data_IF_922143552692
#
_entry.id   IF_922143552692
#
_cell.length_a   1.000
_cell.length_b   1.000
_cell.length_c   1.000
_cell.angle_alpha   90.00
_cell.angle_beta   90.00
_cell.angle_gamma   90.00
#
_symmetry.space_group_name_H-M   'P 1'
#
loop_
_entity.id
_entity.type
_entity.pdbx_description
1 polymer ?
#
# COMPACT_ATOMS: atom_id res chain seq x y z
N UNK A 1 -51.45 12.97 19.62
CA UNK A 1 -50.23 13.66 19.06
C UNK A 1 -49.62 12.08 19.02
N UNK A 2 -49.67 11.35 17.56
CA UNK A 2 -49.05 10.17 17.04
C UNK A 2 -47.65 10.33 16.43
N UNK A 3 -46.60 9.88 16.69
CA UNK A 3 -45.75 9.93 16.34
C UNK A 3 -45.32 9.53 14.99
N UNK A 4 -44.60 9.70 13.87
CA UNK A 4 -44.40 9.37 12.54
C UNK A 4 -43.66 8.26 12.17
N UNK A 5 -43.45 6.79 12.53
CA UNK A 5 -43.10 5.89 11.97
C UNK A 5 -42.18 5.96 11.05
N UNK A 6 -40.99 5.99 10.77
CA UNK A 6 -39.98 6.45 9.75
C UNK A 6 -39.55 4.67 9.40
N UNK A 7 -40.25 4.10 8.56
CA UNK A 7 -39.61 2.96 7.94
C UNK A 7 -38.37 3.59 6.67
N UNK A 8 -37.05 3.47 7.15
CA UNK A 8 -36.19 3.40 6.22
C UNK A 8 -35.73 2.22 5.36
N UNK A 9 -36.13 2.77 3.91
CA UNK A 9 -35.92 1.58 2.96
C UNK A 9 -34.42 1.43 2.64
N UNK A 10 -34.06 -0.07 2.43
CA UNK A 10 -32.53 -0.02 2.27
C UNK A 10 -32.36 0.21 1.03
N UNK A 11 -31.04 0.75 0.85
CA UNK A 11 -30.30 1.30 0.05
C UNK A 11 -30.25 0.02 -1.14
N UNK A 12 -30.44 -0.28 -2.08
CA UNK A 12 -29.47 -1.58 -3.19
C UNK A 12 -28.30 -0.84 -2.59
N UNK A 13 -27.28 -1.86 -2.30
CA UNK A 13 -25.80 -1.79 -2.94
C UNK A 13 -25.94 -1.93 -4.41
N UNK A 14 -24.85 -0.46 -4.64
CA UNK A 14 -24.37 -0.38 -6.09
C UNK A 14 -23.51 -1.35 -6.30
N UNK A 15 -23.99 -2.55 -7.11
CA UNK A 15 -22.68 -3.34 -7.76
C UNK A 15 -22.48 -2.91 -9.12
N UNK A 16 -21.81 -2.03 -8.77
CA UNK A 16 -21.56 -1.29 -10.21
C UNK A 16 -20.09 -1.32 -10.35
N UNK A 17 -19.57 -2.25 -10.76
CA UNK A 17 -18.34 -2.52 -11.32
C UNK A 17 -17.88 -1.57 -12.47
N UNK A 18 -17.63 -0.48 -12.49
CA UNK A 18 -16.93 0.14 -13.32
C UNK A 18 -15.18 -0.55 -13.81
N UNK A 19 -15.25 -1.71 -14.57
CA UNK A 19 -14.14 -2.33 -14.85
C UNK A 19 -13.76 -0.88 -15.41
N UNK A 20 -11.96 -0.43 -14.97
CA UNK A 20 -11.18 0.04 -16.13
C UNK A 20 -10.97 -0.67 -17.38
N UNK A 21 -11.62 0.39 -18.16
CA UNK A 21 -11.28 -1.00 -19.36
C UNK A 21 -9.69 -0.95 -19.22
N UNK A 22 -8.83 -2.27 -19.34
CA UNK A 22 -7.29 -2.12 -19.41
C UNK A 22 -7.26 -2.78 -20.77
N UNK A 23 -6.04 -1.42 -21.26
CA UNK A 23 -5.85 -1.97 -22.83
C UNK A 23 -5.57 -3.25 -23.29
N UNK A 24 -5.71 -4.03 -24.43
CA UNK A 24 -6.25 -5.17 -24.49
C UNK A 24 -4.45 -4.88 -24.61
N UNK A 25 -4.09 -6.20 -24.31
CA UNK A 25 -2.51 -6.88 -24.44
C UNK A 25 -1.85 -6.77 -25.51
N UNK A 26 -3.08 -6.41 -27.13
CA UNK A 26 -2.88 -6.28 -27.69
C UNK A 26 -2.39 -5.12 -28.78
N UNK A 27 -2.31 -3.77 -27.73
CA UNK A 27 -2.29 -2.50 -28.28
C UNK A 27 -1.24 -1.74 -27.48
N UNK A 28 -0.55 -2.57 -26.66
CA UNK A 28 0.60 -2.50 -25.71
C UNK A 28 2.00 -2.39 -27.02
N UNK A 29 2.54 -1.38 -27.54
CA UNK A 29 3.85 -1.32 -28.15
C UNK A 29 5.03 -2.02 -28.04
N UNK A 30 5.99 -2.53 -28.32
CA UNK A 30 7.02 -3.37 -28.31
C UNK A 30 8.27 -2.29 -27.36
N UNK A 31 8.70 -2.67 -26.72
CA UNK A 31 10.18 -2.23 -25.89
C UNK A 31 11.47 -2.36 -26.59
N UNK A 32 11.60 -3.72 -27.88
CA UNK A 32 12.39 -4.05 -28.58
C UNK A 32 13.32 -2.96 -28.74
N UNK A 33 15.06 -3.00 -28.51
CA UNK A 33 15.68 -2.34 -28.78
C UNK A 33 16.12 -0.61 -27.11
N UNK A 34 15.03 -1.11 -26.21
CA UNK A 34 15.07 -0.19 -25.28
C UNK A 34 15.47 -0.70 -23.91
N UNK A 35 16.03 0.05 -23.09
CA UNK A 35 16.39 -0.31 -22.03
C UNK A 35 15.77 0.23 -21.00
N UNK A 36 15.30 -0.30 -19.94
CA UNK A 36 14.56 -0.06 -18.29
C UNK A 36 15.15 -0.07 -17.56
N UNK A 37 15.42 1.03 -17.06
CA UNK A 37 16.37 1.30 -15.51
C UNK A 37 15.59 1.01 -13.94
N UNK A 38 15.54 -0.14 -13.02
CA UNK A 38 14.33 -0.28 -12.09
C UNK A 38 15.62 0.35 -10.95
N UNK A 39 15.19 0.88 -10.42
CA UNK A 39 15.52 1.04 -8.52
C UNK A 39 14.64 0.83 -7.56
N UNK A 40 14.65 -0.60 -6.71
CA UNK A 40 13.61 -0.76 -5.87
C UNK A 40 13.81 -0.12 -4.49
N UNK A 41 13.13 0.07 -3.21
CA UNK A 41 13.48 0.65 -2.20
C UNK A 41 14.43 -1.12 -1.59
N UNK A 42 13.29 -1.99 -1.73
CA UNK A 42 13.72 -3.17 -1.53
C UNK A 42 13.32 -4.48 -1.79
N UNK A 43 13.37 -5.80 -2.03
CA UNK A 43 12.44 -6.90 -2.31
C UNK A 43 12.17 -7.63 -0.96
N UNK A 44 12.38 -7.26 0.56
CA UNK A 44 12.13 -7.74 1.41
C UNK A 44 10.42 -7.91 1.53
N UNK A 45 9.49 -7.65 1.48
CA UNK A 45 8.02 -7.69 1.61
C UNK A 45 7.92 -8.08 0.16
N UNK A 46 6.41 -8.75 0.25
CA UNK A 46 5.91 -9.34 -0.79
C UNK A 46 5.10 -7.97 -1.91
N UNK A 47 4.72 -7.30 -1.49
CA UNK A 47 4.24 -5.98 -1.75
C UNK A 47 5.57 -5.53 -3.01
N UNK A 48 6.94 -5.08 -2.32
CA UNK A 48 7.81 -4.68 -3.54
C UNK A 48 8.30 -5.91 -3.92
N UNK A 49 8.24 -7.05 -3.79
CA UNK A 49 9.04 -8.28 -4.54
C UNK A 49 8.11 -8.57 -6.03
N UNK A 50 7.01 -8.55 -5.88
CA UNK A 50 5.68 -8.65 -6.75
C UNK A 50 6.02 -7.91 -7.86
N UNK A 51 5.97 -6.34 -6.81
CA UNK A 51 5.82 -5.35 -7.82
C UNK A 51 6.90 -5.16 -8.75
N UNK A 52 8.54 -5.37 -8.09
CA UNK A 52 9.66 -5.25 -8.61
C UNK A 52 9.88 -6.11 -10.13
N UNK A 53 9.56 -7.80 -9.74
CA UNK A 53 9.53 -9.18 -9.97
C UNK A 53 8.59 -8.78 -11.32
N UNK A 54 7.78 -8.38 -11.44
CA UNK A 54 6.76 -7.99 -12.43
C UNK A 54 6.64 -7.25 -13.24
N UNK A 55 7.43 -5.89 -12.93
CA UNK A 55 8.08 -4.48 -13.76
C UNK A 55 9.16 -5.36 -14.87
N UNK A 56 9.72 -5.91 -14.30
CA UNK A 56 10.79 -6.83 -14.97
C UNK A 56 10.26 -7.59 -16.16
N UNK A 57 9.58 -8.55 -15.52
CA UNK A 57 8.76 -9.75 -16.63
C UNK A 57 8.33 -9.26 -17.31
N UNK A 58 7.12 -7.78 -17.36
CA UNK A 58 6.30 -7.05 -18.38
C UNK A 58 7.55 -6.57 -19.46
N UNK A 59 8.65 -6.00 -18.93
CA UNK A 59 9.57 -5.35 -19.86
C UNK A 59 10.14 -6.15 -20.51
N UNK A 60 10.80 -7.85 -19.95
CA UNK A 60 11.12 -8.54 -21.00
C UNK A 60 10.44 -8.73 -21.83
N UNK A 61 9.08 -9.38 -21.45
CA UNK A 61 7.53 -9.52 -22.29
C UNK A 61 7.42 -8.71 -23.53
N UNK A 62 7.63 -7.48 -23.33
CA UNK A 62 7.40 -6.23 -24.96
C UNK A 62 8.72 -6.12 -25.16
N UNK A 63 9.91 -6.83 -25.10
CA UNK A 63 11.26 -6.88 -25.38
C UNK A 63 12.12 -6.08 -25.45
N UNK A 64 11.87 -5.72 -23.91
CA UNK A 64 12.92 -4.89 -23.21
C UNK A 64 13.83 -5.55 -22.92
N UNK A 65 15.12 -4.01 -23.21
CA UNK A 65 16.18 -5.20 -21.93
C UNK A 65 16.08 -4.02 -20.20
N UNK A 66 16.57 -5.20 -19.42
CA UNK A 66 16.19 -4.34 -18.29
C UNK A 66 17.89 -4.21 -16.98
N UNK A 67 17.74 -3.07 -16.71
CA UNK A 67 18.83 -2.99 -15.82
C UNK A 67 17.92 -2.59 -13.96
N UNK A 68 17.95 -3.50 -13.30
CA UNK A 68 17.63 -3.53 -12.06
C UNK A 68 18.58 -3.58 -10.99
N UNK A 69 17.83 -3.18 -10.07
CA UNK A 69 19.00 -2.84 -8.84
C UNK A 69 17.84 -2.51 -7.58
N UNK A 70 18.18 -3.32 -6.22
CA UNK A 70 17.42 -3.03 -4.96
C UNK A 70 18.14 -2.50 -3.69
N UNK A 71 17.68 -1.92 -2.68
CA UNK A 71 18.49 -1.05 -1.85
C UNK A 71 18.85 -1.27 -0.85
N UNK A 72 18.00 -2.59 -0.21
CA UNK A 72 18.08 -3.83 0.13
C UNK A 72 17.54 -2.34 1.79
N UNK A 73 16.33 -1.51 2.03
CA UNK A 73 15.45 -0.70 2.37
C UNK A 73 17.09 0.55 3.36
N UNK A 74 17.74 0.47 2.04
CA UNK A 74 18.86 1.14 2.33
C UNK A 74 18.74 2.27 2.15
N UNK A 75 18.44 3.84 2.44
CA UNK A 75 17.97 5.20 1.52
C UNK A 75 19.29 5.76 0.86
N UNK A 76 20.48 5.51 1.64
CA UNK A 76 21.79 6.05 1.20
C UNK A 76 22.08 5.14 -0.43
N UNK A 77 21.87 3.68 -0.39
CA UNK A 77 21.88 3.18 -1.65
C UNK A 77 21.49 3.40 -2.59
N UNK A 78 19.59 3.33 -1.99
CA UNK A 78 18.60 3.63 -2.97
C UNK A 78 18.89 5.09 -3.77
N UNK A 79 19.39 6.14 -3.31
CA UNK A 79 20.08 7.64 -4.33
C UNK A 79 20.87 6.84 -4.95
N UNK A 80 22.28 6.12 -4.28
CA UNK A 80 23.02 5.44 -5.28
C UNK A 80 23.33 5.02 -6.64
N UNK A 81 21.72 3.90 -6.34
CA UNK A 81 21.24 2.89 -7.12
C UNK A 81 20.64 3.83 -8.46
N UNK A 82 19.57 4.95 -7.93
CA UNK A 82 19.24 6.07 -9.17
C UNK A 82 20.45 6.43 -9.99
N UNK A 83 21.42 7.33 -9.13
CA UNK A 83 22.67 7.95 -9.86
C UNK A 83 23.39 7.01 -10.36
N UNK A 84 23.63 5.77 -10.69
CA UNK A 84 24.35 4.57 -10.97
C UNK A 84 23.32 4.48 -12.37
N UNK A 85 21.63 4.36 -11.83
CA UNK A 85 20.87 4.08 -13.47
C UNK A 85 21.12 5.34 -14.48
N UNK A 86 21.27 6.58 -13.81
CA UNK A 86 22.09 7.95 -15.04
C UNK A 86 22.95 7.33 -15.45
N UNK A 87 23.84 7.04 -15.08
CA UNK A 87 25.59 6.96 -15.96
C UNK A 87 25.09 5.51 -17.08
N UNK A 88 24.51 4.72 -16.65
CA UNK A 88 24.19 3.92 -17.92
C UNK A 88 23.27 4.02 -18.89
N UNK A 89 22.43 5.42 -19.25
CA UNK A 89 21.93 6.23 -19.68
C UNK A 89 20.50 5.16 -20.31
N UNK A 90 19.68 4.49 -19.78
CA UNK A 90 18.41 3.77 -20.27
C UNK A 90 17.33 4.78 -20.69
N UNK A 91 16.70 4.32 -21.61
CA UNK A 91 15.54 4.73 -22.52
C UNK A 91 14.53 5.60 -21.75
N UNK A 92 14.75 4.86 -19.94
CA UNK A 92 13.50 5.12 -18.83
C UNK A 92 13.94 4.83 -17.46
N UNK A 93 13.32 5.38 -16.71
CA UNK A 93 13.65 4.62 -15.16
C UNK A 93 12.58 4.94 -14.58
N UNK A 94 12.26 3.08 -13.62
CA UNK A 94 11.23 3.34 -12.96
C UNK A 94 11.48 2.95 -11.73
N UNK A 95 11.07 4.03 -10.89
CA UNK A 95 11.58 3.92 -9.05
C UNK A 95 10.82 3.39 -8.26
N UNK A 96 10.61 2.21 -7.76
CA UNK A 96 9.49 1.48 -6.56
C UNK A 96 9.94 1.68 -5.43
N UNK A 97 8.55 2.41 -4.71
CA UNK A 97 8.82 2.84 -3.39
C UNK A 97 9.81 4.07 -2.87
N UNK A 98 9.98 5.01 -2.04
CA UNK A 98 10.73 5.45 -1.83
C UNK A 98 10.29 6.93 -0.98
N UNK A 99 11.75 7.40 -0.01
CA UNK A 99 11.21 8.67 0.75
C UNK A 99 11.31 9.81 -0.25
N UNK A 100 10.26 10.80 -1.06
CA UNK A 100 10.77 11.92 -1.78
C UNK A 100 11.62 12.92 -0.91
N UNK A 101 12.10 12.94 -0.11
CA UNK A 101 13.04 14.10 0.58
C UNK A 101 14.38 13.36 0.43
N UNK A 102 14.98 12.17 0.58
CA UNK A 102 15.55 11.73 0.50
C UNK A 102 16.07 11.27 -0.93
N UNK A 103 15.16 10.75 -2.18
CA UNK A 103 15.65 10.92 -3.32
C UNK A 103 15.26 12.20 -4.23
N UNK A 104 14.64 12.90 -3.55
CA UNK A 104 14.66 14.08 -4.07
C UNK A 104 15.50 15.01 -5.37
N UNK A 105 16.71 14.86 -4.75
CA UNK A 105 18.14 15.01 -5.42
C UNK A 105 18.72 14.19 -6.64
N UNK A 106 18.47 13.05 -6.35
CA UNK A 106 18.35 12.13 -7.29
C UNK A 106 17.80 12.35 -8.57
N UNK A 107 16.39 12.08 -8.07
CA UNK A 107 15.45 11.97 -9.62
C UNK A 107 15.34 13.25 -10.22
N UNK A 108 15.95 15.03 -9.24
CA UNK A 108 16.18 15.88 -10.49
C UNK A 108 17.50 15.71 -11.22
N UNK A 109 18.23 15.03 -10.70
CA UNK A 109 19.13 14.76 -11.89
C UNK A 109 19.04 13.69 -13.19
N UNK A 110 17.71 12.92 -12.59
CA UNK A 110 17.45 11.84 -13.68
C UNK A 110 17.11 12.81 -14.91
N UNK A 111 15.71 13.89 -14.52
CA UNK A 111 15.03 14.77 -14.93
C UNK A 111 16.36 15.41 -15.76
N UNK A 112 17.37 16.19 -15.41
CA UNK A 112 18.29 17.09 -16.03
C UNK A 112 19.27 15.87 -16.71
N UNK A 113 19.32 14.80 -16.47
CA UNK A 113 19.14 14.12 -18.14
C UNK A 113 18.71 13.67 -19.05
N UNK A 114 17.43 14.20 -19.07
CA UNK A 114 16.28 13.76 -20.03
C UNK A 114 16.15 12.60 -20.12
N UNK A 115 16.20 11.78 -18.72
CA UNK A 115 15.83 10.64 -19.02
C UNK A 115 14.18 10.68 -18.49
N UNK A 116 13.39 10.00 -19.24
CA UNK A 116 11.79 9.69 -18.71
C UNK A 116 11.77 8.76 -16.89
N UNK A 117 11.07 9.29 -16.05
CA UNK A 117 10.65 9.16 -15.12
C UNK A 117 9.44 8.72 -14.73
N UNK A 118 9.63 7.08 -14.20
CA UNK A 118 8.40 6.59 -13.86
C UNK A 118 8.34 6.10 -12.37
N UNK A 119 6.95 6.09 -12.04
CA UNK A 119 7.54 5.70 -9.92
C UNK A 119 6.59 4.72 -10.08
N UNK A 120 6.73 4.09 -8.83
CA UNK A 120 5.58 3.17 -8.35
C UNK A 120 5.38 3.84 -6.67
N UNK A 121 4.12 3.56 -6.24
CA UNK A 121 3.76 3.99 -5.08
C UNK A 121 4.24 5.46 -4.16
N UNK A 122 5.11 6.37 -5.10
CA UNK A 122 5.69 7.20 -4.98
C UNK A 122 5.72 8.87 -5.48
N UNK A 123 5.00 9.70 -5.42
CA UNK A 123 5.01 11.08 -5.70
C UNK A 123 6.44 11.53 -5.93
N UNK A 124 6.37 11.78 -7.28
CA UNK A 124 7.74 12.95 -7.72
C UNK A 124 6.75 14.03 -8.64
N UNK A 125 7.94 15.29 -8.86
CA UNK A 125 7.49 16.09 -9.76
C UNK A 125 7.76 16.02 -10.92
N UNK A 126 8.94 15.43 -10.63
CA UNK A 126 9.93 14.73 -12.22
C UNK A 126 9.56 13.50 -12.95
N UNK A 127 8.20 13.19 -12.36
CA UNK A 127 7.46 11.49 -12.56
C UNK A 127 6.55 12.26 -13.92
N UNK A 128 6.86 11.22 -14.89
CA UNK A 128 6.00 11.24 -16.45
C UNK A 128 4.66 10.43 -15.62
N UNK A 129 4.63 9.60 -15.06
CA UNK A 129 3.60 8.89 -14.58
C UNK A 129 3.94 8.58 -13.18
N UNK A 130 2.92 8.20 -12.48
CA UNK A 130 2.81 7.53 -10.76
C UNK A 130 1.82 6.38 -11.05
N UNK A 131 2.24 5.27 -10.96
CA UNK A 131 1.15 4.13 -10.55
C UNK A 131 1.21 3.72 -9.07
N UNK A 132 -0.17 3.76 -8.46
CA UNK A 132 -0.13 3.42 -7.28
C UNK A 132 -1.74 2.94 -7.24
N UNK A 133 -2.11 2.39 -5.88
CA UNK A 133 -3.43 2.50 -5.14
C UNK A 133 -3.97 3.63 -4.89
N UNK A 134 -5.45 3.87 -4.57
CA UNK A 134 -6.04 5.17 -4.53
C UNK A 134 -5.81 4.77 -2.70
N UNK A 135 -4.86 5.58 -2.81
CA UNK A 135 -4.22 5.35 -0.99
C UNK A 135 -5.53 6.17 -0.02
N UNK A 136 -6.25 7.28 -0.57
CA UNK A 136 -7.55 8.13 0.20
C UNK A 136 -8.66 7.14 0.42
N UNK A 137 -9.04 6.15 -0.67
CA UNK A 137 -9.88 4.89 -0.63
C UNK A 137 -9.23 3.69 0.54
N UNK A 138 -8.55 3.63 0.42
CA UNK A 138 -7.65 2.58 1.16
C UNK A 138 -8.01 3.10 2.53
N UNK A 139 -7.54 4.52 2.74
CA UNK A 139 -6.85 5.04 4.39
C UNK A 139 -8.38 5.60 5.25
N UNK A 140 -9.77 6.12 3.59
CA UNK A 140 -10.83 6.32 4.61
C UNK A 140 -11.75 5.21 4.48
N UNK A 141 -11.10 3.60 3.83
CA UNK A 141 -12.27 3.03 4.14
C UNK A 141 -11.63 2.15 5.32
N UNK A 142 -10.53 1.57 5.94
CA UNK A 142 -9.86 1.16 6.87
C UNK A 142 -10.52 2.13 7.75
N UNK A 143 -10.32 2.99 8.19
CA UNK A 143 -10.97 4.04 8.89
C UNK A 143 -12.25 3.93 9.65
N UNK A 144 -13.20 4.19 8.26
CA UNK A 144 -14.32 4.07 8.97
C UNK A 144 -14.49 2.58 9.35
N UNK A 145 -14.43 1.24 8.96
CA UNK A 145 -14.08 0.04 9.40
C UNK A 145 -13.74 0.09 10.76
N UNK A 146 -12.85 0.32 10.98
CA UNK A 146 -12.27 0.58 12.31
C UNK A 146 -13.19 1.18 13.55
N UNK A 147 -13.79 2.02 13.10
CA UNK A 147 -14.81 3.08 14.03
C UNK A 147 -16.05 2.45 14.06
N UNK A 148 -16.76 1.64 12.96
CA UNK A 148 -18.17 1.31 12.87
C UNK A 148 -17.80 -0.11 13.89
N UNK A 149 -16.80 -0.45 13.80
CA UNK A 149 -16.11 -2.02 14.34
C UNK A 149 -16.61 -1.85 15.82
N UNK A 150 -15.59 -1.10 16.24
CA UNK A 150 -15.70 -0.15 18.26
C UNK A 150 -16.76 0.36 18.15
N UNK A 151 -18.43 0.71 17.28
CA UNK A 151 -19.76 0.95 17.81
C UNK A 151 -18.92 2.11 17.87
N UNK A 152 -18.25 3.47 17.11
CA UNK A 152 -18.34 4.90 17.32
C UNK A 152 -17.91 5.42 18.39
N UNK A 153 -17.31 4.89 19.68
CA UNK A 153 -16.46 5.17 20.70
C UNK A 153 -15.53 4.16 20.95
N UNK A 154 -14.34 4.41 21.52
CA UNK A 154 -12.75 3.79 21.59
C UNK A 154 -11.78 4.48 21.98
N UNK A 155 -10.86 3.39 22.09
CA UNK A 155 -9.45 4.02 21.91
C UNK A 155 -8.04 2.75 20.70
N UNK A 156 -8.09 3.63 19.39
CA UNK A 156 -6.71 3.20 18.84
C UNK A 156 -6.09 3.09 19.08
N UNK A 157 -4.67 1.99 19.17
CA UNK A 157 -3.77 2.02 19.22
C UNK A 157 -2.90 2.30 17.86
N UNK A 158 -1.84 2.91 17.12
CA UNK A 158 -1.39 2.92 15.94
C UNK A 158 -0.25 3.11 16.06
N UNK A 159 0.21 2.64 15.20
CA UNK A 159 1.69 2.50 14.34
C UNK A 159 1.86 4.07 13.36
N UNK A 160 2.83 4.49 13.16
CA UNK A 160 2.78 5.76 12.79
C UNK A 160 4.22 6.34 12.27
N UNK A 161 5.39 4.75 12.46
CA UNK A 161 7.01 5.28 11.84
C UNK A 161 7.10 5.55 10.34
N UNK A 162 6.48 5.82 9.31
CA UNK A 162 6.81 5.92 7.57
C UNK A 162 5.79 7.45 7.67
N UNK A 163 5.73 8.18 7.98
CA UNK A 163 5.58 9.78 7.83
C UNK A 163 5.70 10.00 6.75
N UNK A 164 7.24 9.44 6.03
CA UNK A 164 8.24 9.79 4.64
C UNK A 164 7.07 9.20 3.62
N UNK A 165 6.80 8.10 3.78
CA UNK A 165 6.41 7.10 2.72
C UNK A 165 5.11 7.88 2.07
N UNK A 166 4.48 8.24 1.03
CA UNK A 166 3.72 8.81 0.97
C UNK A 166 2.21 7.93 1.07
N UNK A 167 2.20 6.55 0.97
CA UNK A 167 1.38 6.08 1.09
C UNK A 167 0.76 5.82 2.30
N UNK A 168 1.15 5.67 3.29
CA UNK A 168 1.88 5.65 4.46
C UNK A 168 1.14 6.88 5.24
N UNK A 169 1.23 8.25 4.77
CA UNK A 169 1.56 9.65 5.20
C UNK A 169 -0.35 9.78 4.65
N UNK A 170 -0.80 9.29 3.57
CA UNK A 170 -2.08 9.47 3.17
C UNK A 170 -3.34 9.06 3.84
N UNK A 171 -2.77 7.40 4.19
CA UNK A 171 -4.13 6.71 4.70
C UNK A 171 -3.88 7.22 6.19
N UNK A 172 -2.95 7.36 6.58
CA UNK A 172 -2.93 8.44 8.37
C UNK A 172 -3.69 9.69 7.93
N UNK A 173 -3.54 10.13 7.28
CA UNK A 173 -4.33 11.26 6.96
C UNK A 173 -5.62 11.27 7.04
N UNK A 174 -6.44 10.18 6.40
CA UNK A 174 -7.27 10.01 6.12
C UNK A 174 -8.22 9.30 7.21
N UNK A 175 -6.98 8.34 8.45
CA UNK A 175 -7.45 8.07 9.86
C UNK A 175 -7.83 9.29 10.22
N UNK A 176 -7.18 9.83 10.26
CA UNK A 176 -7.31 11.83 11.18
C UNK A 176 -8.81 12.02 10.64
N UNK A 177 -9.31 12.23 9.25
CA UNK A 177 -10.25 13.00 8.70
C UNK A 177 -11.21 12.27 9.11
N UNK A 178 -11.36 10.91 8.72
CA UNK A 178 -12.76 10.31 9.11
C UNK A 178 -13.17 10.20 10.83
N UNK A 179 -11.93 10.11 11.81
CA UNK A 179 -12.29 10.46 12.79
C UNK A 179 -12.61 11.45 13.44
N UNK A 180 -12.94 12.40 12.40
CA UNK A 180 -13.55 14.07 12.77
C UNK A 180 -14.96 13.67 12.92
N UNK A 181 -15.92 12.64 12.24
CA UNK A 181 -16.96 12.14 12.58
C UNK A 181 -17.29 11.41 13.67
N UNK A 182 -15.84 10.73 14.41
CA UNK A 182 -16.59 10.20 15.61
C UNK A 182 -15.97 10.40 16.75
N UNK A 183 -16.54 11.66 17.66
CA UNK A 183 -15.38 12.21 17.83
C UNK A 183 -14.62 11.37 19.59
N UNK A 184 -15.46 10.51 19.77
CA UNK A 184 -15.59 9.43 21.00
C UNK A 184 -14.38 8.56 20.78
N UNK A 185 -13.91 8.26 19.72
CA UNK A 185 -12.75 7.30 19.36
C UNK A 185 -11.35 8.28 19.35
N UNK A 186 -10.53 7.67 20.10
CA UNK A 186 -9.45 8.62 20.48
C UNK A 186 -7.81 7.46 19.80
N UNK A 187 -7.34 8.73 19.48
CA UNK A 187 -5.89 7.60 19.29
C UNK A 187 -5.03 7.72 20.57
N UNK A 188 -4.58 6.60 20.85
CA UNK A 188 -3.99 6.40 22.37
C UNK A 188 -2.17 6.88 21.66
N UNK A 189 -1.47 7.77 22.92
CA UNK A 189 -0.42 8.72 22.75
C UNK A 189 0.47 8.44 23.70
N UNK A 190 1.79 8.16 23.55
CA UNK A 190 2.34 8.73 22.27
C UNK A 190 2.17 7.20 21.10
N UNK A 191 2.18 7.49 20.12
CA UNK A 191 1.82 6.41 18.86
C UNK A 191 2.66 5.68 19.09
N UNK A 192 3.14 4.40 18.29
CA UNK A 192 3.91 3.63 18.19
C UNK A 192 5.20 3.79 17.05
N UNK A 193 6.23 3.33 16.84
CA UNK A 193 6.79 3.16 15.68
C UNK A 193 7.81 2.20 15.15
N UNK A 194 6.84 1.93 14.24
CA UNK A 194 7.08 0.48 13.38
C UNK A 194 8.79 1.03 12.42
N UNK A 195 9.28 -0.11 12.57
CA UNK A 195 10.55 -0.14 12.16
C UNK A 195 10.21 -1.29 10.45
N UNK A 196 11.45 -0.90 9.72
CA UNK A 196 11.72 -1.27 8.58
C UNK A 196 11.85 -2.85 8.78
N UNK A 197 12.98 -3.10 9.64
CA UNK A 197 13.67 -4.15 10.24
C UNK A 197 13.34 -4.83 10.81
N UNK A 198 13.16 -6.22 11.43
CA UNK A 198 12.73 -6.95 12.26
C UNK A 198 11.45 -6.63 12.76
N UNK A 199 10.68 -5.72 12.20
CA UNK A 199 9.12 -5.04 12.23
C UNK A 199 8.50 -6.09 12.85
N UNK A 200 7.61 -7.30 12.97
CA UNK A 200 6.55 -8.12 13.56
C UNK A 200 7.40 -8.44 14.65
N UNK A 201 8.51 -8.65 15.37
CA UNK A 201 9.12 -9.21 16.43
C UNK A 201 9.09 -7.79 17.22
N UNK A 202 9.66 -6.41 16.52
CA UNK A 202 9.41 -5.52 17.55
C UNK A 202 8.06 -4.95 17.41
N UNK A 203 7.04 -4.92 16.55
CA UNK A 203 5.43 -4.46 16.73
C UNK A 203 4.88 -5.13 17.81
N UNK A 204 5.49 -6.61 18.21
CA UNK A 204 4.62 -7.44 18.90
C UNK A 204 5.16 -7.16 20.46
N UNK A 205 6.52 -6.79 20.62
CA UNK A 205 7.24 -6.45 21.72
C UNK A 205 6.16 -4.82 21.99
N UNK A 206 6.30 -4.10 21.44
CA UNK A 206 5.38 -2.81 21.82
C UNK A 206 3.97 -2.82 22.24
N UNK A 207 3.15 -3.74 21.39
CA UNK A 207 2.33 -4.22 21.85
C UNK A 207 1.66 -5.02 23.06
N UNK A 208 2.70 -5.52 23.27
CA UNK A 208 2.61 -6.41 24.54
C UNK A 208 3.07 -5.54 25.81
N UNK A 209 3.95 -4.50 25.43
CA UNK A 209 4.01 -3.46 26.45
C UNK A 209 3.08 -2.29 26.36
N UNK A 210 2.37 -2.25 25.75
CA UNK A 210 0.99 -1.47 25.52
C UNK A 210 -0.35 -2.37 26.18
N UNK A 211 0.25 -3.59 26.26
CA UNK A 211 -1.38 -4.22 26.98
C UNK A 211 -0.88 -4.85 28.69
N UNK A 212 0.61 -4.28 28.75
CA UNK A 212 0.44 -4.23 30.26
C UNK A 212 0.35 -2.89 30.88
N UNK A 213 0.60 -1.76 30.50
CA UNK A 213 -0.21 -0.79 30.60
C UNK A 213 -1.63 -0.11 30.51
N UNK A 214 -2.22 -1.08 29.51
CA UNK A 214 -3.43 -0.57 28.91
C UNK A 214 -4.32 -1.98 29.89
N UNK A 215 -5.64 -2.14 30.72
CA UNK A 215 -6.50 -2.89 30.83
C UNK A 215 -7.31 -3.38 29.90
N UNK A 216 -8.02 -4.62 30.44
CA UNK A 216 -8.86 -5.04 29.42
C UNK A 216 -10.04 -3.77 29.17
N UNK A 217 -10.42 -3.74 27.74
CA UNK A 217 -11.42 -2.27 27.61
C UNK A 217 -10.80 -1.06 27.23
N UNK A 218 -9.58 -0.93 27.33
CA UNK A 218 -8.87 0.37 27.34
C UNK A 218 -7.72 0.26 25.74
N UNK A 219 -7.91 -0.63 25.24
CA UNK A 219 -8.02 -0.77 23.41
C UNK A 219 -8.33 -1.32 23.16
N UNK A 220 -9.21 -0.89 22.16
CA UNK A 220 -10.16 -1.49 20.91
C UNK A 220 -9.97 -1.83 20.26
N UNK A 221 -8.89 -1.27 18.92
CA UNK A 221 -8.30 -1.38 17.87
C UNK A 221 -7.09 -1.14 17.94
N UNK A 222 -6.23 -2.16 16.54
CA UNK A 222 -4.99 -1.45 16.39
C UNK A 222 -4.51 -1.21 14.80
N UNK A 223 -4.14 0.16 14.51
CA UNK A 223 -4.08 0.00 13.14
C UNK A 223 -2.73 0.60 13.02
N UNK A 224 -2.15 0.51 11.38
CA UNK A 224 -1.21 0.86 11.23
C UNK A 224 -1.56 0.78 9.06
N UNK A 225 -0.21 1.53 8.93
CA UNK A 225 -0.63 1.84 6.95
C UNK A 225 -0.18 0.90 5.90
N UNK A 226 0.02 -0.57 7.06
CA UNK A 226 0.75 -1.85 6.53
C UNK A 226 0.44 -3.00 7.11
N UNK A 227 0.90 -4.20 6.39
CA UNK A 227 0.00 -5.49 7.03
C UNK A 227 1.39 -5.99 8.38
N UNK A 228 2.63 -5.71 8.27
CA UNK A 228 3.86 -6.23 8.95
C UNK A 228 3.99 -5.97 10.39
N UNK A 229 3.58 -4.68 10.69
CA UNK A 229 3.93 -4.64 12.03
C UNK A 229 2.30 -5.08 12.96
N UNK A 230 1.10 -5.42 11.83
CA UNK A 230 -0.31 -6.25 12.26
C UNK A 230 -0.28 -7.41 12.54
N UNK A 231 0.75 -7.74 11.55
CA UNK A 231 0.65 -9.37 12.49
C UNK A 231 1.86 -9.62 13.40
N UNK A 232 2.74 -8.53 13.89
CA UNK A 232 3.19 -9.05 15.49
C UNK A 232 1.94 -8.24 16.45
N UNK A 233 1.24 -7.42 15.81
CA UNK A 233 0.27 -6.82 16.74
C UNK A 233 -0.47 -7.77 17.44
N UNK A 234 -1.14 -8.43 16.44
CA UNK A 234 -2.55 -9.65 16.26
C UNK A 234 -1.68 -10.72 16.46
N UNK A 235 -0.40 -11.50 16.91
CA UNK A 235 0.14 -12.52 17.49
C UNK A 235 0.38 -12.14 19.31
N UNK A 236 0.65 -10.96 19.28
CA UNK A 236 0.42 -10.57 21.03
C UNK A 236 -0.79 -10.14 21.72
N UNK A 237 -1.83 -9.79 20.99
CA UNK A 237 -3.28 -9.63 21.55
C UNK A 237 -3.81 -11.27 21.36
N UNK A 238 -3.21 -12.12 20.37
CA UNK A 238 -3.92 -13.48 20.41
C UNK A 238 -3.42 -14.42 21.75
N UNK A 239 -1.98 -14.09 21.86
CA UNK A 239 -1.29 -14.62 23.11
C UNK A 239 -1.60 -14.33 24.37
N UNK A 240 -2.31 -12.81 24.73
CA UNK A 240 -2.37 -12.42 25.96
C UNK A 240 -4.18 -12.80 26.08
N UNK A 241 -5.01 -13.37 25.10
CA UNK A 241 -6.39 -13.41 25.04
C UNK A 241 -7.01 -12.28 25.30
N UNK A 242 -6.44 -10.91 24.10
CA UNK A 242 -7.55 -9.75 24.31
C UNK A 242 -7.93 -9.88 23.51
N UNK A 243 -9.59 -10.69 23.48
CA UNK A 243 -10.50 -11.06 22.14
C UNK A 243 -10.97 -9.98 21.81
N UNK A 244 -11.08 -8.80 22.50
CA UNK A 244 -11.95 -7.90 22.60
C UNK A 244 -11.14 -6.65 21.53
N UNK A 245 -9.92 -6.89 21.21
CA UNK A 245 -8.73 -6.11 20.02
C UNK A 245 -9.20 -6.61 18.84
N UNK A 246 -8.99 -5.34 18.04
CA UNK A 246 -9.34 -5.70 16.99
C UNK A 246 -8.45 -5.21 16.21
N UNK A 247 -7.42 -6.11 14.74
CA UNK A 247 -6.32 -5.67 13.89
C UNK A 247 -6.59 -5.13 13.06
N UNK A 248 -6.17 -3.79 11.84
CA UNK A 248 -6.49 -3.74 10.73
C UNK A 248 -5.13 -3.50 10.09
N UNK A 249 -5.08 -3.74 8.91
CA UNK A 249 -3.58 -3.37 7.72
C UNK A 249 -4.14 -2.99 6.74
N UNK A 250 -2.88 -3.08 5.60
CA UNK A 250 -2.98 -3.12 4.45
C UNK A 250 -2.25 -3.81 3.78
N UNK A 251 -2.02 -4.30 2.35
CA UNK A 251 -1.50 -5.06 1.36
C UNK A 251 -1.78 -6.45 0.96
N UNK A 252 -2.69 -7.21 2.53
CA UNK A 252 -2.44 -8.42 1.98
C UNK A 252 -1.46 -9.41 2.29
N UNK A 253 -0.56 -8.89 3.17
CA UNK A 253 0.15 -10.14 2.95
C UNK A 253 0.13 -11.38 3.67
N UNK A 254 0.78 -12.61 3.07
CA UNK A 254 0.51 -13.67 3.14
C UNK A 254 0.04 -14.16 4.41
N UNK A 255 1.27 -13.52 5.65
CA UNK A 255 0.88 -13.94 6.64
C UNK A 255 -0.37 -12.82 7.26
N UNK A 256 -0.91 -12.11 6.80
CA UNK A 256 -1.75 -11.26 7.58
C UNK A 256 -3.12 -12.22 6.97
N UNK A 257 -3.25 -12.52 5.60
CA UNK A 257 -4.64 -13.31 5.04
C UNK A 257 -4.68 -14.93 5.76
N UNK A 258 -3.46 -15.39 6.37
CA UNK A 258 -3.38 -16.71 7.45
C UNK A 258 -3.94 -16.34 8.53
N UNK A 259 -3.65 -15.07 9.10
CA UNK A 259 -4.50 -14.48 10.24
C UNK A 259 -5.58 -14.19 9.83
N UNK A 260 -6.40 -13.57 9.29
CA UNK A 260 -7.57 -13.41 8.83
C UNK A 260 -8.41 -14.19 8.75
N UNK A 261 -8.22 -15.51 8.15
CA UNK A 261 -8.76 -16.71 7.87
C UNK A 261 -9.21 -17.30 9.10
N UNK A 262 -8.40 -17.47 10.07
CA UNK A 262 -8.46 -17.72 11.01
C UNK A 262 -9.30 -16.86 11.97
N UNK A 263 -10.60 -17.94 12.83
CA UNK A 263 -11.33 -16.79 13.31
C UNK A 263 -11.26 -16.66 14.92
N UNK A 264 -10.19 -17.24 15.28
CA UNK A 264 -9.70 -17.04 16.70
C UNK A 264 -8.85 -15.71 16.57
N UNK A 265 -8.10 -16.00 15.68
CA UNK A 265 -7.19 -14.51 15.46
C UNK A 265 -7.70 -13.06 15.71
N UNK A 266 -7.32 -12.08 16.35
CA UNK A 266 -7.65 -10.73 16.00
C UNK A 266 -7.46 -9.98 14.96
N UNK A 267 -6.60 -10.11 13.99
CA UNK A 267 -6.53 -9.82 12.87
C UNK A 267 -7.55 -9.72 12.25
N UNK A 268 -8.25 -8.64 12.40
CA UNK A 268 -9.69 -8.02 11.46
C UNK A 268 -9.56 -7.88 10.01
N UNK A 269 -9.54 -7.52 9.13
CA UNK A 269 -8.95 -7.31 8.16
C UNK A 269 -7.95 -6.19 7.50
N UNK A 270 -8.26 -6.70 6.22
CA UNK A 270 -6.66 -5.92 5.15
C UNK A 270 -7.15 -5.31 3.90
N UNK A 271 -6.27 -4.29 3.47
CA UNK A 271 -7.11 -3.82 1.79
C UNK A 271 -5.64 -4.46 1.34
N UNK A 272 -6.27 -5.49 0.16
CA UNK A 272 -5.51 -5.35 -1.20
C UNK A 272 -4.83 -4.44 -1.96
N UNK A 273 -3.58 -4.43 -2.45
CA UNK A 273 -3.22 -3.66 -3.56
C UNK A 273 -3.23 -4.77 -4.51
N UNK A 274 -3.26 -4.03 -5.93
CA UNK A 274 -3.13 -5.16 -6.53
C UNK A 274 -1.62 -4.72 -7.55
N UNK A 275 -0.55 -5.42 -6.67
CA UNK A 275 0.58 -5.58 -6.75
C UNK A 275 0.89 -5.32 -8.32
N UNK A 276 0.63 -6.86 -8.60
CA UNK A 276 1.21 -7.61 -10.08
C UNK A 276 0.42 -6.17 -11.40
N UNK A 277 -0.75 -5.96 -10.96
CA UNK A 277 -1.52 -4.96 -12.27
C UNK A 277 -0.52 -3.50 -11.92
N UNK A 278 -0.01 -3.20 -10.59
CA UNK A 278 0.94 -2.08 -10.81
C UNK A 278 2.11 -2.20 -11.54
N UNK A 279 2.79 -3.66 -11.11
CA UNK A 279 3.98 -3.84 -12.41
C UNK A 279 3.48 -3.96 -13.74
N UNK A 280 2.75 -4.78 -14.10
CA UNK A 280 2.71 -4.27 -16.09
C UNK A 280 1.66 -2.94 -15.87
N UNK A 281 0.78 -2.04 -15.26
CA UNK A 281 0.81 -0.70 -15.88
C UNK A 281 1.64 0.07 -16.08
N UNK A 282 3.07 -0.48 -14.88
CA UNK A 282 3.88 0.77 -14.73
C UNK A 282 5.01 0.44 -16.76
N UNK A 283 5.27 -0.72 -16.44
CA UNK A 283 5.51 -1.29 -17.85
C UNK A 283 5.24 -0.89 -18.95
N UNK A 284 4.15 -1.27 -19.41
CA UNK A 284 2.77 -0.47 -20.30
C UNK A 284 3.11 0.50 -20.13
N UNK A 285 2.70 1.57 -18.67
CA UNK A 285 3.02 3.33 -19.65
C UNK A 285 4.10 3.63 -20.12
N UNK A 286 5.43 2.96 -19.63
CA UNK A 286 6.58 2.71 -20.47
C UNK A 286 6.65 3.03 -21.66
N UNK A 287 6.18 1.65 -22.21
CA UNK A 287 6.38 1.10 -23.70
C UNK A 287 5.35 2.13 -24.33
N UNK A 288 3.91 2.71 -24.06
CA UNK A 288 3.45 3.81 -24.68
C UNK A 288 4.27 5.13 -24.54
N UNK A 289 4.90 5.32 -23.47
CA UNK A 289 5.70 6.65 -23.58
C UNK A 289 6.80 7.31 -24.67
N UNK A 290 7.66 5.65 -24.80
CA UNK A 290 8.94 5.37 -25.59
C UNK A 290 7.75 5.21 -27.30
N UNK A 291 6.94 4.86 -27.44
CA UNK A 291 6.82 5.01 -28.41
C UNK A 291 6.16 6.12 -29.12
N UNK A 292 5.89 7.42 -28.23
CA UNK A 292 5.20 8.38 -28.84
C UNK A 292 4.00 8.48 -28.70
N UNK A 293 3.30 7.33 -27.62
CA UNK A 293 1.75 7.78 -27.49
C UNK A 293 2.02 8.12 -25.96
N UNK A 294 2.49 9.23 -25.50
CA UNK A 294 2.44 10.14 -24.53
C UNK A 294 1.40 10.52 -23.95
N UNK A 295 0.36 11.09 -24.75
CA UNK A 295 -1.18 11.04 -24.22
C UNK A 295 -2.18 10.27 -23.92
N UNK A 296 -1.85 9.14 -23.80
CA UNK A 296 -2.21 8.05 -23.61
C UNK A 296 -2.01 7.42 -22.32
N UNK A 297 -0.36 8.29 -21.48
CA UNK A 297 0.08 7.94 -20.28
C UNK A 297 -0.68 8.98 -19.18
N UNK A 298 -1.51 8.62 -17.99
CA UNK A 298 -1.85 9.86 -16.96
C UNK A 298 -0.59 9.95 -16.54
N UNK A 299 -0.52 11.44 -15.66
CA UNK A 299 0.30 11.75 -14.37
C UNK A 299 0.43 10.41 -13.54
N UNK A 300 -1.11 10.12 -13.11
CA UNK A 300 -1.24 9.18 -12.07
C UNK A 300 -2.09 7.85 -12.18
N UNK A 301 -2.05 6.86 -12.47
CA UNK A 301 -2.52 5.30 -12.58
C UNK A 301 -2.83 5.19 -11.23
N UNK A 302 -4.39 5.16 -11.10
CA UNK A 302 -4.69 4.74 -10.03
C UNK A 302 -5.24 2.80 -9.87
N UNK A 303 -4.99 1.96 -9.08
CA UNK A 303 -4.84 0.86 -9.02
C UNK A 303 -6.26 0.76 -7.84
N UNK A 304 -7.54 0.23 -7.83
CA UNK A 304 -8.46 0.36 -7.00
C UNK A 304 -8.11 -0.60 -6.04
N UNK A 305 -8.35 -0.98 -4.85
CA UNK A 305 -8.03 -1.37 -3.93
C UNK A 305 -9.56 -2.79 -3.37
N UNK A 306 -8.90 -3.56 -2.67
CA UNK A 306 -9.65 -4.39 -2.16
C UNK A 306 -9.75 -4.78 -1.17
N UNK A 307 -11.31 -4.87 -0.73
CA UNK A 307 -11.24 -4.91 0.83
C UNK A 307 -11.34 -6.55 1.46
N UNK A 308 -10.51 -6.78 2.53
CA UNK A 308 -10.47 -8.14 2.73
C UNK A 308 -10.77 -8.01 4.30
N UNK A 309 -11.66 -9.35 4.87
CA UNK A 309 -12.18 -9.31 6.07
C UNK A 309 -12.04 -11.12 6.06
N UNK A 310 -13.03 -11.78 7.21
CA UNK A 310 -13.23 -12.75 7.42
C UNK A 310 -14.23 -13.50 6.61
N UNK A 311 -15.36 -12.63 5.81
CA UNK A 311 -16.12 -12.88 5.52
C UNK A 311 -15.82 -13.73 4.05
N UNK A 312 -14.68 -12.81 3.16
CA UNK A 312 -14.51 -12.96 2.02
C UNK A 312 -12.71 -13.72 1.39
N UNK A 313 -12.17 -13.75 3.01
CA UNK A 313 -10.43 -13.77 2.64
C UNK A 313 -10.61 -14.75 1.65
N UNK A 314 -10.77 -16.05 1.64
CA UNK A 314 -11.05 -17.48 1.10
C UNK A 314 -11.19 -17.15 -0.30
N UNK A 315 -12.55 -16.41 -0.53
CA UNK A 315 -12.38 -15.77 -1.94
C UNK A 315 -11.81 -14.99 -2.33
N UNK A 316 -11.12 -14.03 -2.17
CA UNK A 316 -10.30 -12.93 -2.45
C UNK A 316 -9.16 -13.46 -2.76
N UNK A 317 -8.13 -14.03 -2.04
CA UNK A 317 -7.23 -15.06 -2.06
C UNK A 317 -7.07 -16.09 -3.56
N UNK A 318 -7.94 -16.41 -3.86
CA UNK A 318 -8.48 -17.64 -5.00
C UNK A 318 -8.23 -16.55 -6.35
N UNK A 319 -9.21 -15.30 -6.33
CA UNK A 319 -9.11 -14.36 -7.22
C UNK A 319 -8.17 -13.30 -7.75
N UNK A 320 -7.08 -12.90 -6.79
CA UNK A 320 -5.74 -12.54 -6.58
C UNK A 320 -5.22 -13.56 -7.09
N UNK A 321 -5.02 -14.84 -6.57
CA UNK A 321 -3.99 -15.54 -6.97
C UNK A 321 -2.90 -15.21 -5.64
N UNK A 322 -3.59 -15.06 -4.10
CA UNK A 322 -2.32 -14.77 -3.54
C UNK A 322 -2.54 -15.79 -1.90
#
# INVERSE_FOLDING_TARGET
LKEPSSTATPVPAASGGVAAEQASAADIPSLEGKTVGIAAKDIVHDFSRVVYDTVQERVEELGGEVIATQAEAKENKHVSDVENLIAQKPDAIIVILGDTTTLGPALEKVNEAGIPLFTIDFQSEYSVNNVTSDNWVIGSTVARTIAEDIGGEGQILVFNGFTGVTPCRIRYSELEVVLEDYPKVKLIQPELQDKYEGTVEDAKQQVNDALRRFPEGEIDAVWSCWDIPQIGAAQAIDAAGRDEIKVYGVDAEPGALDMIADPESSFTATVAQQTTAMGTQSADNVALFLSGATEEVPTTSYLEPVFIDKDNVDEVRNELGI
#
